data_IF_399544116851
#
_entry.id   IF_399544116851
#
_cell.length_a   1.000
_cell.length_b   1.000
_cell.length_c   1.000
_cell.angle_alpha   90.00
_cell.angle_beta   90.00
_cell.angle_gamma   90.00
#
_symmetry.space_group_name_H-M   'P 1'
#
loop_
_entity.id
_entity.type
_entity.pdbx_description
1 polymer ?
#
# COMPACT_ATOMS: atom_id res chain seq x y z
N UNK A 1 17.78 55.77 10.75
CA UNK A 1 16.34 54.68 10.37
C UNK A 1 17.43 53.61 10.04
N UNK A 2 17.48 52.06 10.21
CA UNK A 2 18.02 51.38 9.65
C UNK A 2 17.25 50.28 9.18
N UNK A 3 17.04 50.20 7.57
CA UNK A 3 16.36 49.15 7.00
C UNK A 3 17.15 47.52 7.19
N UNK A 4 16.13 46.94 8.34
CA UNK A 4 16.70 45.31 7.94
C UNK A 4 15.98 44.62 7.23
N UNK A 5 17.09 43.89 6.04
CA UNK A 5 16.22 43.09 5.03
C UNK A 5 16.04 42.07 5.70
N UNK A 6 15.03 41.34 5.58
CA UNK A 6 14.57 40.07 5.79
C UNK A 6 15.06 39.17 4.69
N UNK A 7 16.09 38.71 4.23
CA UNK A 7 16.60 37.62 3.58
C UNK A 7 15.56 36.26 3.86
N UNK A 8 14.29 36.10 3.08
CA UNK A 8 13.29 35.19 2.97
C UNK A 8 14.04 33.69 2.47
N UNK A 9 14.86 32.80 2.87
CA UNK A 9 15.64 31.59 2.12
C UNK A 9 14.01 31.00 1.94
N UNK A 10 13.31 31.01 1.18
CA UNK A 10 12.42 30.08 0.65
C UNK A 10 13.38 28.63 0.50
N UNK A 11 13.10 27.29 1.21
CA UNK A 11 13.58 26.42 1.26
C UNK A 11 13.03 25.62 0.70
N UNK A 12 12.95 25.26 -0.55
CA UNK A 12 12.74 24.45 -1.91
C UNK A 12 12.81 23.09 -1.37
N UNK A 13 12.29 22.54 0.22
CA UNK A 13 12.14 21.06 0.28
C UNK A 13 11.65 20.36 -0.78
N UNK A 14 12.74 20.14 -1.97
CA UNK A 14 12.78 19.02 -2.96
C UNK A 14 12.38 17.68 -1.93
N UNK A 15 11.18 17.01 -1.97
CA UNK A 15 11.08 15.75 -1.47
C UNK A 15 12.35 15.07 -2.78
N UNK A 16 12.82 14.17 -2.22
CA UNK A 16 13.49 13.49 -2.90
C UNK A 16 12.39 12.34 -3.56
N UNK A 17 11.86 12.27 -4.39
CA UNK A 17 11.11 11.65 -5.46
C UNK A 17 12.83 11.28 -5.97
N UNK A 18 13.13 10.15 -5.89
CA UNK A 18 14.39 9.01 -6.46
C UNK A 18 13.64 8.62 -7.81
N UNK A 19 13.62 9.74 -9.02
CA UNK A 19 13.10 9.26 -10.10
C UNK A 19 13.07 7.73 -10.74
N UNK A 20 12.23 6.83 -9.76
CA UNK A 20 12.53 5.77 -10.56
C UNK A 20 12.31 5.53 -11.86
N UNK A 21 13.18 5.58 -12.66
CA UNK A 21 13.17 5.62 -13.86
C UNK A 21 12.64 4.63 -14.58
N UNK A 22 11.64 4.09 -15.00
CA UNK A 22 10.85 2.91 -15.89
C UNK A 22 11.84 2.37 -16.83
N UNK A 23 12.28 1.80 -16.70
CA UNK A 23 13.15 1.24 -18.19
C UNK A 23 11.71 1.62 -19.36
N UNK A 24 12.41 2.28 -20.38
CA UNK A 24 11.82 2.56 -21.44
C UNK A 24 11.10 1.36 -22.34
N UNK A 25 11.31 0.42 -21.93
CA UNK A 25 10.91 -1.23 -22.57
C UNK A 25 10.55 -1.98 -21.40
N UNK A 26 10.06 -1.48 -20.31
CA UNK A 26 9.45 -2.35 -19.50
C UNK A 26 7.85 -2.92 -20.34
N UNK A 27 7.74 -4.44 -20.56
CA UNK A 27 6.66 -4.89 -20.88
C UNK A 27 6.49 -5.76 -19.86
N UNK A 28 5.16 -5.80 -19.35
CA UNK A 28 4.27 -6.99 -18.92
C UNK A 28 3.30 -7.96 -19.20
N UNK A 29 3.85 -9.62 -18.93
CA UNK A 29 2.84 -10.35 -19.12
C UNK A 29 2.00 -11.11 -17.84
N UNK A 30 0.91 -11.03 -18.51
CA UNK A 30 -0.33 -11.80 -17.26
C UNK A 30 -0.25 -13.39 -17.74
N UNK A 31 -0.04 -14.55 -16.80
CA UNK A 31 -0.53 -15.74 -17.08
C UNK A 31 -1.53 -15.98 -17.23
N UNK A 32 -2.27 -16.96 -18.01
CA UNK A 32 -3.88 -17.36 -17.82
C UNK A 32 -4.25 -18.52 -16.96
N UNK A 33 -3.43 -18.75 -15.95
CA UNK A 33 -4.21 -19.66 -15.18
C UNK A 33 -4.12 -19.26 -13.49
N UNK A 34 -3.07 -18.57 -13.35
CA UNK A 34 -2.58 -18.16 -12.02
C UNK A 34 -2.76 -16.65 -11.60
N UNK A 35 -3.14 -16.09 -12.90
CA UNK A 35 -3.52 -14.73 -13.02
C UNK A 35 -1.65 -13.61 -12.44
N UNK A 36 -0.49 -14.52 -12.39
CA UNK A 36 0.76 -14.12 -12.00
C UNK A 36 1.16 -12.86 -13.21
N UNK A 37 1.81 -11.52 -12.44
CA UNK A 37 1.85 -10.82 -13.35
C UNK A 37 3.48 -10.79 -13.47
N UNK A 38 4.48 -10.88 -14.92
CA UNK A 38 5.53 -10.77 -14.88
C UNK A 38 6.16 -9.13 -15.43
N UNK A 39 7.37 -8.59 -14.76
CA UNK A 39 7.50 -7.13 -15.54
C UNK A 39 8.51 -6.99 -16.28
N UNK A 40 9.11 -7.25 -17.54
CA UNK A 40 10.51 -7.25 -17.82
C UNK A 40 11.11 -5.68 -17.55
N UNK A 41 12.90 -5.66 -18.19
CA UNK A 41 13.44 -4.37 -18.20
C UNK A 41 14.24 -3.83 -17.49
N UNK A 42 13.78 -4.71 -16.03
CA UNK A 42 14.59 -3.48 -15.07
C UNK A 42 16.36 -4.34 -15.05
N UNK A 43 17.07 -3.34 -14.30
CA UNK A 43 18.37 -3.48 -13.79
C UNK A 43 18.07 -5.33 -12.92
N UNK A 44 19.26 -6.22 -13.08
CA UNK A 44 19.25 -7.28 -11.90
C UNK A 44 19.74 -6.57 -10.65
N UNK A 45 18.95 -7.43 -9.60
CA UNK A 45 18.88 -7.08 -8.12
C UNK A 45 18.25 -5.32 -8.06
N UNK A 46 18.01 -4.72 -8.88
CA UNK A 46 16.48 -3.28 -8.76
C UNK A 46 16.20 -3.51 -8.04
N UNK A 47 15.28 -2.91 -6.68
CA UNK A 47 14.32 -2.80 -6.11
C UNK A 47 13.66 -1.55 -6.60
N UNK A 48 11.77 -1.92 -6.74
CA UNK A 48 11.09 -1.16 -7.54
C UNK A 48 9.85 -1.54 -6.70
N UNK A 49 9.25 -0.02 -6.56
CA UNK A 49 8.04 -0.16 -5.38
C UNK A 49 6.76 -0.45 -6.84
N UNK A 50 5.81 -0.97 -6.08
CA UNK A 50 4.60 -1.20 -7.03
C UNK A 50 3.76 -1.16 -5.69
N UNK A 51 3.05 -0.18 -6.87
CA UNK A 51 1.81 0.65 -5.89
C UNK A 51 0.35 0.19 -6.22
N UNK A 52 -0.43 -0.26 -5.32
CA UNK A 52 -1.62 -0.86 -5.33
C UNK A 52 -2.93 -0.03 -5.05
N UNK A 53 -3.64 0.44 -5.93
CA UNK A 53 -4.75 1.66 -5.92
C UNK A 53 -5.64 0.88 -4.12
N UNK A 54 -5.69 0.13 -4.13
CA UNK A 54 -6.64 -0.78 -2.91
C UNK A 54 -5.99 -2.27 -2.91
N UNK A 55 -5.61 -2.41 -1.87
CA UNK A 55 -6.03 -3.86 -0.99
C UNK A 55 -6.60 -3.84 -0.27
N UNK A 56 -7.40 -5.39 0.39
CA UNK A 56 -8.11 -5.92 1.75
C UNK A 56 -7.36 -6.79 2.62
N UNK A 57 -6.71 -6.19 3.57
CA UNK A 57 -6.05 -6.95 4.62
C UNK A 57 -7.16 -7.43 5.98
N UNK A 58 -6.69 -8.43 6.30
CA UNK A 58 -7.01 -8.77 7.68
C UNK A 58 -6.14 -8.64 8.50
N UNK A 59 -6.28 -8.38 10.25
CA UNK A 59 -5.35 -7.72 11.20
C UNK A 59 -6.33 -8.40 12.72
N UNK A 60 -5.71 -9.58 13.36
CA UNK A 60 -6.33 -9.37 14.22
C UNK A 60 -5.97 -8.22 15.71
N UNK A 61 -6.70 -7.64 16.46
CA UNK A 61 -6.75 -6.30 17.43
C UNK A 61 -7.32 -6.44 18.01
N UNK A 62 -6.60 -6.16 19.94
CA UNK A 62 -7.37 -6.83 20.64
C UNK A 62 -8.17 -5.61 21.54
N UNK A 63 -9.12 -5.23 22.07
CA UNK A 63 -9.00 -4.21 22.44
C UNK A 63 -8.89 -4.46 24.05
N UNK A 64 -8.43 -2.75 24.46
CA UNK A 64 -7.97 -2.76 25.64
C UNK A 64 -9.03 -3.23 26.93
N UNK A 65 -8.68 -2.80 28.21
CA UNK A 65 -9.42 -3.08 29.52
C UNK A 65 -10.08 -2.00 29.74
N UNK A 66 -10.38 -0.90 28.78
CA UNK A 66 -11.15 0.30 28.42
C UNK A 66 -12.19 0.07 27.27
N UNK A 67 -11.94 -1.11 26.47
CA UNK A 67 -13.31 -1.70 25.69
C UNK A 67 -12.87 -0.64 23.95
N UNK A 68 -12.01 -0.24 23.91
CA UNK A 68 -10.97 0.54 22.54
C UNK A 68 -10.22 -0.71 21.83
N UNK A 69 -10.53 -0.58 20.44
CA UNK A 69 -9.53 -1.14 19.62
C UNK A 69 -8.56 -0.07 19.44
N UNK A 70 -7.02 -0.16 18.78
CA UNK A 70 -6.36 0.60 18.25
C UNK A 70 -6.36 -0.23 16.65
N UNK A 71 -6.71 0.52 15.64
CA UNK A 71 -6.08 0.34 14.36
C UNK A 71 -5.48 1.21 13.69
N UNK A 72 -3.80 1.11 13.21
CA UNK A 72 -2.86 1.71 12.62
C UNK A 72 -2.36 1.65 11.66
N UNK A 73 -1.47 2.41 10.76
CA UNK A 73 -1.32 2.03 9.25
C UNK A 73 -2.38 2.58 8.73
N UNK A 74 -3.33 3.03 8.74
CA UNK A 74 -4.07 3.86 7.89
C UNK A 74 -4.10 5.20 7.18
N UNK A 75 -4.20 5.59 6.19
CA UNK A 75 -4.24 6.54 5.62
C UNK A 75 -5.48 7.43 4.65
N UNK A 76 -5.80 8.69 4.70
CA UNK A 76 -7.14 9.16 4.52
C UNK A 76 -8.01 8.33 3.73
N UNK A 77 -7.57 7.75 3.10
CA UNK A 77 -8.87 6.90 1.51
C UNK A 77 -8.91 5.57 2.53
N UNK A 78 -8.29 5.52 3.30
CA UNK A 78 -8.50 3.76 4.11
C UNK A 78 -10.27 3.56 4.59
N UNK A 79 -10.21 2.09 4.14
CA UNK A 79 -11.66 1.87 4.89
C UNK A 79 -11.72 0.63 5.62
N UNK A 80 -11.78 0.94 6.82
CA UNK A 80 -12.25 -0.12 8.28
C UNK A 80 -12.86 -1.06 8.85
N UNK A 81 -13.36 -2.28 8.37
CA UNK A 81 -14.54 -3.26 8.89
C UNK A 81 -14.01 -3.39 9.86
N UNK A 82 -14.82 -3.55 10.69
CA UNK A 82 -14.69 -4.57 12.61
C UNK A 82 -16.16 -4.90 12.37
N UNK A 83 -15.99 -6.09 12.49
CA UNK A 83 -17.72 -6.78 12.35
C UNK A 83 -18.27 -6.21 11.11
N UNK A 84 -19.18 -6.32 11.28
CA UNK A 84 -20.27 -6.08 10.21
C UNK A 84 -20.18 -4.07 9.46
N UNK A 85 -19.52 -3.51 10.78
CA UNK A 85 -19.53 -2.18 10.60
C UNK A 85 -18.44 -1.75 9.98
N UNK A 86 -18.53 -0.71 8.65
CA UNK A 86 -17.33 0.13 7.87
C UNK A 86 -17.14 1.33 8.11
N UNK A 87 -15.88 1.93 8.35
CA UNK A 87 -15.72 3.40 8.60
C UNK A 87 -14.48 4.05 7.49
N UNK A 88 -15.20 4.71 6.85
CA UNK A 88 -14.59 5.47 6.06
C UNK A 88 -13.66 6.61 6.57
N UNK A 89 -12.40 6.62 6.65
CA UNK A 89 -11.73 7.72 7.61
C UNK A 89 -12.24 9.08 7.27
N UNK A 90 -12.00 9.31 5.35
CA UNK A 90 -12.96 10.52 5.23
C UNK A 90 -13.75 11.10 6.25
N UNK A 91 -14.75 10.50 6.71
CA UNK A 91 -15.92 10.43 7.16
C UNK A 91 -16.04 10.57 8.84
N UNK A 92 -15.11 9.72 9.33
CA UNK A 92 -15.16 10.03 11.07
C UNK A 92 -14.57 10.97 10.95
N UNK A 93 -14.93 11.97 12.18
CA UNK A 93 -14.30 13.17 13.03
C UNK A 93 -13.09 13.03 13.63
N UNK A 94 -11.92 14.05 13.00
CA UNK A 94 -10.75 13.96 13.89
C UNK A 94 -10.78 14.33 15.45
N UNK A 95 -10.57 13.56 16.26
CA UNK A 95 -10.32 14.44 17.64
C UNK A 95 -8.95 13.32 18.41
N UNK A 96 -8.74 13.86 20.20
CA UNK A 96 -7.93 13.51 20.51
C UNK A 96 -8.11 12.12 20.80
N UNK A 97 -6.69 11.19 21.11
CA UNK A 97 -6.52 9.84 21.24
C UNK A 97 -7.34 9.72 22.50
N UNK A 98 -8.31 8.47 22.61
CA UNK A 98 -8.93 8.15 23.88
C UNK A 98 -8.30 7.79 25.00
N UNK A 99 -8.31 8.05 26.25
CA UNK A 99 -7.96 7.83 27.36
C UNK A 99 -8.55 6.99 28.48
N UNK A 100 -7.65 6.07 29.45
CA UNK A 100 -8.46 5.34 30.07
C UNK A 100 -9.30 6.05 31.29
N UNK A 101 -8.91 7.53 31.07
CA UNK A 101 -10.42 8.29 32.10
C UNK A 101 -11.78 8.46 31.42
N UNK A 102 -11.54 7.68 30.09
CA UNK A 102 -13.07 7.86 29.50
C UNK A 102 -13.57 6.48 29.32
N UNK A 103 -13.17 5.74 30.17
CA UNK A 103 -14.13 4.28 29.94
C UNK A 103 -15.34 3.96 30.53
N UNK A 104 -16.44 3.11 30.37
CA UNK A 104 -15.94 2.57 29.21
C UNK A 104 -16.26 3.72 27.70
N UNK A 105 -15.15 2.71 26.86
CA UNK A 105 -15.24 3.22 25.33
C UNK A 105 -15.86 2.68 24.17
N UNK A 106 -16.77 1.92 24.73
CA UNK A 106 -17.99 0.99 23.78
C UNK A 106 -18.87 1.88 23.23
N UNK A 107 -18.79 1.33 21.71
CA UNK A 107 -19.69 1.82 20.78
C UNK A 107 -19.66 3.47 20.57
N UNK A 108 -17.98 3.79 20.94
CA UNK A 108 -18.00 5.05 20.28
C UNK A 108 -16.72 5.28 18.99
N UNK A 109 -16.61 5.79 18.31
CA UNK A 109 -15.35 5.94 17.36
C UNK A 109 -14.37 7.14 17.25
N UNK A 110 -13.43 7.00 17.02
CA UNK A 110 -12.39 8.69 17.08
C UNK A 110 -11.40 7.87 16.26
N UNK A 111 -11.20 8.94 15.23
CA UNK A 111 -9.91 8.97 14.16
C UNK A 111 -9.26 10.11 14.77
N UNK A 112 -7.68 9.76 15.26
CA UNK A 112 -6.68 10.26 15.20
C UNK A 112 -5.66 10.46 13.79
N UNK A 113 -5.27 11.70 13.21
CA UNK A 113 -4.29 11.97 12.48
C UNK A 113 -3.08 12.52 12.86
N UNK A 114 -2.12 11.47 12.47
CA UNK A 114 -0.65 11.59 13.25
C UNK A 114 0.76 11.86 11.53
N UNK A 115 0.73 12.97 11.85
CA UNK A 115 1.45 13.55 10.72
C UNK A 115 0.37 13.09 9.15
N UNK A 116 0.69 12.22 8.76
CA UNK A 116 0.39 11.65 7.12
C UNK A 116 -0.52 10.45 7.71
N UNK A 117 -0.29 9.49 8.64
CA UNK A 117 -0.93 8.68 8.93
C UNK A 117 -2.30 8.68 9.95
N UNK A 118 -3.40 7.77 9.66
CA UNK A 118 -4.30 7.65 10.65
C UNK A 118 -4.25 6.73 11.38
N UNK A 119 -4.62 7.02 12.84
CA UNK A 119 -5.40 5.63 13.75
C UNK A 119 -6.93 5.97 13.95
N UNK A 120 -7.96 4.48 13.91
CA UNK A 120 -8.89 5.03 14.15
C UNK A 120 -9.39 4.02 15.16
N UNK A 121 -9.87 4.37 16.57
CA UNK A 121 -10.21 3.78 17.83
C UNK A 121 -11.89 3.33 17.31
N UNK A 122 -11.88 2.62 17.89
CA UNK A 122 -13.12 1.64 17.64
C UNK A 122 -13.52 0.90 19.05
N UNK A 123 -14.74 1.42 19.88
CA UNK A 123 -15.29 1.06 20.77
C UNK A 123 -15.66 -0.62 20.67
N UNK A 124 -15.48 -1.31 21.52
CA UNK A 124 -15.97 -3.11 22.07
C UNK A 124 -15.36 -3.25 22.86
N UNK A 125 -16.03 -4.54 23.34
CA UNK A 125 -15.98 -5.16 25.00
C UNK A 125 -14.67 -5.17 25.38
N UNK A 126 -14.48 -4.69 26.33
CA UNK A 126 -12.96 -4.75 26.65
C UNK A 126 -12.07 -6.56 26.47
N UNK A 127 -11.08 -6.31 26.96
CA UNK A 127 -10.16 -7.18 26.59
C UNK A 127 -10.71 -8.72 25.48
N UNK A 128 -11.35 -8.16 24.35
CA UNK A 128 -11.99 -9.19 23.41
C UNK A 128 -11.47 -9.00 21.96
N UNK A 129 -10.80 -9.80 21.20
CA UNK A 129 -10.15 -9.84 19.95
C UNK A 129 -11.33 -9.73 19.19
N UNK A 130 -10.96 -8.96 18.26
CA UNK A 130 -11.75 -8.71 16.73
C UNK A 130 -10.77 -9.09 15.84
N UNK A 131 -11.59 -9.71 14.66
CA UNK A 131 -10.60 -9.28 13.09
C UNK A 131 -11.13 -8.17 12.54
N UNK A 132 -10.25 -7.39 12.13
CA UNK A 132 -10.65 -6.01 11.24
C UNK A 132 -10.23 -6.37 10.65
N UNK A 133 -11.15 -5.93 8.57
CA UNK A 133 -10.45 -5.33 7.39
C UNK A 133 -9.88 -4.03 7.41
N UNK A 134 -8.95 -3.88 6.55
CA UNK A 134 -8.47 -2.57 6.29
C UNK A 134 -8.55 -2.92 4.61
N UNK A 135 -8.70 -1.98 3.96
CA UNK A 135 -9.03 -1.50 2.75
C UNK A 135 -8.07 -0.30 2.71
N UNK A 136 -7.65 -0.04 1.58
CA UNK A 136 -6.59 0.91 1.11
C UNK A 136 -5.99 0.67 0.33
N UNK A 137 -4.88 1.90 -0.20
CA UNK A 137 -3.61 1.69 -0.92
C UNK A 137 -2.64 1.12 -0.12
N UNK A 138 -1.81 0.16 -0.79
CA UNK A 138 -0.63 -0.61 -0.52
C UNK A 138 1.06 -0.33 -1.27
N UNK A 139 1.95 -0.19 -0.60
CA UNK A 139 3.26 -0.12 -1.53
C UNK A 139 3.62 -1.48 -1.19
N UNK A 140 4.26 -2.19 -2.19
CA UNK A 140 5.32 -3.38 -2.15
C UNK A 140 6.63 -3.11 -2.53
N UNK A 141 7.65 -3.35 -1.99
CA UNK A 141 8.94 -3.32 -2.64
C UNK A 141 9.23 -4.73 -3.17
N UNK A 142 9.43 -4.94 -4.69
CA UNK A 142 9.84 -6.06 -5.00
C UNK A 142 11.18 -5.94 -5.79
N UNK A 143 12.05 -7.32 -6.01
CA UNK A 143 13.55 -7.08 -6.56
C UNK A 143 13.36 -7.84 -7.98
N UNK A 144 13.92 -7.31 -8.73
CA UNK A 144 14.56 -7.62 -10.41
C UNK A 144 15.38 -9.10 -9.82
N UNK A 145 15.10 -10.00 -10.32
CA UNK A 145 16.00 -11.35 -10.83
C UNK A 145 16.78 -11.03 -11.35
N UNK A 146 17.86 -12.02 -11.63
CA UNK A 146 19.24 -11.63 -12.62
C UNK A 146 18.68 -11.58 -13.70
N UNK A 147 17.62 -12.08 -13.99
CA UNK A 147 17.22 -11.10 -16.12
C UNK A 147 16.31 -10.48 -15.60
N UNK A 148 16.51 -9.05 -14.75
CA UNK A 148 15.66 -7.96 -14.82
C UNK A 148 14.45 -8.27 -15.08
N UNK A 149 13.80 -9.31 -14.68
CA UNK A 149 12.45 -9.55 -14.27
C UNK A 149 11.60 -9.61 -12.90
N UNK A 150 10.57 -8.90 -12.72
CA UNK A 150 9.80 -8.68 -11.56
C UNK A 150 8.41 -9.58 -11.49
N UNK A 151 8.42 -10.46 -10.66
CA UNK A 151 7.14 -11.34 -10.69
C UNK A 151 6.23 -10.65 -9.64
N UNK A 152 5.27 -10.44 -9.72
CA UNK A 152 3.90 -10.26 -9.09
C UNK A 152 2.92 -11.48 -8.73
N UNK A 153 3.30 -11.79 -7.88
CA UNK A 153 1.83 -13.12 -7.30
C UNK A 153 0.80 -12.36 -7.33
N UNK A 154 -0.57 -12.99 -8.14
CA UNK A 154 -1.56 -12.51 -7.61
C UNK A 154 -2.71 -13.76 -6.81
N UNK A 155 -2.29 -13.12 -5.99
CA UNK A 155 -2.65 -14.25 -4.31
C UNK A 155 -2.92 -13.14 -3.66
N UNK A 156 -4.20 -13.87 -2.39
CA UNK A 156 -4.44 -13.15 -1.39
C UNK A 156 -5.12 -11.64 -1.32
N UNK A 157 -4.25 -10.73 -0.50
CA UNK A 157 -4.97 -9.61 -0.42
C UNK A 157 -4.79 -8.50 -1.90
N UNK A 158 -3.92 -9.11 -2.71
CA UNK A 158 -3.25 -8.29 -4.19
C UNK A 158 -4.42 -9.30 -5.28
N UNK A 159 -4.90 -9.89 -5.29
CA UNK A 159 -5.36 -10.70 -6.11
C UNK A 159 -6.77 -9.97 -7.00
N UNK A 160 -6.05 -10.15 -8.27
CA UNK A 160 -7.02 -9.24 -9.44
C UNK A 160 -7.01 -7.44 -9.03
N UNK A 161 -6.07 -6.74 -8.43
CA UNK A 161 -5.62 -5.67 -8.28
C UNK A 161 -4.75 -4.80 -9.00
N UNK A 162 -5.54 -3.83 -9.53
CA UNK A 162 -4.19 -3.13 -10.15
C UNK A 162 -3.50 -2.44 -9.64
N UNK A 163 -2.56 -2.20 -10.27
CA UNK A 163 -0.91 -1.73 -9.88
C UNK A 163 -0.81 -0.74 -10.99
N UNK A 164 0.41 0.24 -9.99
CA UNK A 164 1.15 0.93 -10.97
C UNK A 164 2.73 0.65 -10.54
N UNK A 165 3.84 1.06 -11.41
CA UNK A 165 5.55 1.05 -10.69
C UNK A 165 5.42 2.36 -11.49
N UNK A 166 6.36 2.64 -10.29
CA UNK A 166 7.28 4.01 -10.73
C UNK A 166 5.97 5.42 -11.37
N UNK A 167 4.65 5.14 -10.77
CA UNK A 167 3.45 5.97 -11.30
C UNK A 167 3.04 5.73 -12.47
N UNK A 168 3.09 4.55 -13.61
CA UNK A 168 2.50 3.99 -14.37
C UNK A 168 1.73 2.90 -14.17
N UNK A 169 1.01 2.98 -14.56
CA UNK A 169 -0.27 1.41 -14.81
C UNK A 169 0.54 0.68 -15.67
N UNK A 170 0.23 -0.53 -14.77
CA UNK A 170 0.65 -1.93 -15.95
C UNK A 170 -0.15 -2.19 -16.41
N UNK A 171 -0.41 -2.49 -17.71
CA UNK A 171 -1.34 -2.96 -18.50
C UNK A 171 -0.80 -4.51 -19.06
N UNK A 172 -0.72 -5.87 -18.52
CA UNK A 172 0.29 -7.29 -19.04
C UNK A 172 -0.52 -7.60 -19.85
N UNK A 173 -0.06 -8.46 -21.23
CA UNK A 173 -0.49 -9.20 -22.26
C UNK A 173 -0.66 -10.51 -21.25
N UNK A 174 -1.63 -11.24 -21.87
CA UNK A 174 -1.87 -12.22 -21.30
C UNK A 174 -1.37 -13.22 -21.91
N UNK A 175 -0.39 -14.79 -21.66
CA UNK A 175 0.66 -15.75 -21.98
C UNK A 175 -0.51 -16.26 -21.57
N UNK A 176 0.32 -18.16 -21.58
CA UNK A 176 0.00 -19.49 -21.43
C UNK A 176 1.01 -19.48 -20.57
N UNK A 177 2.29 -19.01 -20.71
CA UNK A 177 3.43 -19.14 -19.60
C UNK A 177 4.25 -17.98 -19.89
N UNK A 178 4.65 -17.62 -18.49
CA UNK A 178 5.54 -16.17 -17.83
C UNK A 178 7.19 -16.41 -18.44
N UNK A 179 7.23 -15.50 -19.20
CA UNK A 179 8.88 -15.60 -19.50
C UNK A 179 9.65 -15.65 -18.15
N UNK A 180 10.98 -16.81 -18.28
CA UNK A 180 11.67 -17.38 -17.51
C UNK A 180 12.63 -16.91 -17.61
N UNK A 181 13.59 -16.96 -16.51
CA UNK A 181 15.21 -16.49 -16.14
C UNK A 181 15.67 -17.74 -15.91
N UNK A 182 16.39 -18.13 -16.74
CA UNK A 182 17.04 -19.57 -16.71
C UNK A 182 18.71 -19.36 -16.91
N UNK A 183 19.58 -19.25 -16.05
CA UNK A 183 20.75 -19.57 -15.87
C UNK A 183 21.49 -17.49 -16.26
N UNK A 184 20.37 -16.41 -15.87
CA UNK A 184 20.62 -15.68 -16.20
C UNK A 184 20.49 -15.20 -17.43
N UNK A 185 19.95 -15.89 -18.27
CA UNK A 185 19.42 -15.95 -19.82
C UNK A 185 17.92 -15.57 -19.57
N UNK A 186 16.91 -14.68 -19.88
CA UNK A 186 16.03 -14.14 -20.27
C UNK A 186 15.43 -15.55 -21.06
N UNK A 187 13.54 -16.35 -21.05
CA UNK A 187 13.46 -16.95 -22.09
C UNK A 187 11.65 -16.54 -22.17
N UNK A 188 11.46 -15.83 -23.60
CA UNK A 188 10.33 -15.21 -23.56
C UNK A 188 9.05 -16.32 -23.97
N UNK A 189 7.79 -16.29 -24.14
CA UNK A 189 6.89 -17.14 -24.78
C UNK A 189 6.55 -16.31 -26.19
N UNK A 190 6.08 -17.57 -26.78
CA UNK A 190 5.56 -17.19 -28.59
C UNK A 190 5.02 -16.21 -27.97
N UNK A 191 4.77 -14.56 -29.08
CA UNK A 191 3.80 -13.47 -28.95
C UNK A 191 4.06 -12.88 -28.00
N UNK A 192 4.86 -12.87 -27.00
CA UNK A 192 5.29 -11.73 -25.89
C UNK A 192 6.90 -11.33 -26.64
N UNK A 193 7.09 -9.88 -27.10
CA UNK A 193 8.02 -8.73 -27.11
C UNK A 193 8.22 -8.07 -25.95
N UNK A 194 9.60 -8.18 -25.35
CA UNK A 194 9.87 -7.17 -24.44
C UNK A 194 9.86 -5.63 -25.05
#
# INVERSE_FOLDING_TARGET
>A
MRLQQVLSITLLSFLGLGAIAQPLFAAAAKESTNDDVLVTGYTPGQKVEVQYSSVSKEKDVTANNCGFLTISGLVGTSVVTVGSTSYTLSNVSTGTKPDNSTCPFVGQVKVLQDDNTYKLYVGASPNVRETVTIQGPSIRSVTANACGFIKLTNTGPYEDKTFTIGGSAVTPTTVAVLPQCKNGVPLYPAGFTP
#
